data_IF_076190281019
#
_entry.id   IF_076190281019
#
_cell.length_a   1.000
_cell.length_b   1.000
_cell.length_c   1.000
_cell.angle_alpha   90.00
_cell.angle_beta   90.00
_cell.angle_gamma   90.00
#
_symmetry.space_group_name_H-M   'P 1'
#
loop_
_entity.id
_entity.type
_entity.pdbx_description
1 polymer ?
#
# COMPACT_ATOMS: atom_id res chain seq x y z
N UNK A 1 26.37 37.69 -22.25
CA UNK A 1 26.56 39.03 -22.38
C UNK A 1 25.66 39.77 -21.80
N UNK A 2 25.83 40.80 -21.04
CA UNK A 2 24.94 42.00 -20.78
C UNK A 2 23.20 41.46 -20.17
N UNK A 3 23.72 41.23 -18.77
CA UNK A 3 22.63 41.85 -17.79
C UNK A 3 22.96 43.37 -16.92
N UNK A 4 22.50 44.25 -16.92
CA UNK A 4 21.64 45.24 -16.47
C UNK A 4 20.72 45.83 -16.01
N UNK A 5 20.08 46.33 -15.16
CA UNK A 5 19.21 46.49 -14.76
C UNK A 5 17.74 45.78 -14.95
N UNK A 6 17.39 45.12 -13.35
CA UNK A 6 16.47 45.53 -12.40
C UNK A 6 15.05 45.71 -12.68
N UNK A 7 13.65 45.31 -11.96
CA UNK A 7 13.79 45.25 -10.59
C UNK A 7 12.75 44.50 -10.48
N UNK A 8 12.83 43.96 -9.52
CA UNK A 8 11.92 43.31 -8.01
C UNK A 8 10.41 42.46 -8.37
N UNK A 9 10.46 41.16 -7.87
CA UNK A 9 9.61 40.25 -7.04
C UNK A 9 8.70 40.77 -5.97
N UNK A 10 7.67 40.19 -5.35
CA UNK A 10 6.68 39.63 -5.75
C UNK A 10 5.21 39.67 -4.80
N UNK A 11 4.25 38.70 -5.17
CA UNK A 11 3.04 38.45 -4.49
C UNK A 11 1.47 39.23 -3.94
N UNK A 12 0.60 38.58 -3.96
CA UNK A 12 -0.78 38.20 -3.15
C UNK A 12 -1.64 39.38 -3.32
N UNK A 13 -2.52 39.04 -4.10
CA UNK A 13 -4.06 39.24 -4.08
C UNK A 13 -5.40 38.57 -2.82
N UNK A 14 -5.56 39.64 -1.91
CA UNK A 14 -6.98 39.88 -1.58
C UNK A 14 -6.71 40.89 -0.81
N UNK A 15 -8.40 41.95 -0.22
CA UNK A 15 -9.57 41.23 -0.56
C UNK A 15 -10.37 42.52 -1.21
N UNK A 16 -11.79 42.71 -1.33
CA UNK A 16 -13.41 43.04 -1.97
C UNK A 16 -13.48 44.61 -1.52
N UNK A 17 -14.26 45.31 -2.46
CA UNK A 17 -15.28 45.64 -2.00
C UNK A 17 -16.07 46.92 -2.65
N UNK A 18 -16.96 47.00 -3.36
CA UNK A 18 -17.78 48.53 -3.41
C UNK A 18 -18.14 49.03 -4.98
N UNK A 19 -19.09 48.81 -5.63
CA UNK A 19 -20.06 49.90 -6.06
C UNK A 19 -19.01 50.61 -7.24
N UNK A 20 -20.02 50.69 -8.22
CA UNK A 20 -21.17 51.26 -9.20
C UNK A 20 -20.38 52.35 -9.92
N UNK A 21 -21.21 52.29 -11.27
CA UNK A 21 -21.26 53.14 -12.27
C UNK A 21 -20.15 52.85 -13.47
N UNK A 22 -20.26 53.16 -14.47
CA UNK A 22 -21.51 53.29 -15.47
C UNK A 22 -20.93 53.46 -16.80
N UNK A 23 -21.25 53.20 -17.87
CA UNK A 23 -21.01 53.72 -19.27
C UNK A 23 -19.80 53.74 -20.40
N UNK A 24 -19.76 53.31 -21.34
CA UNK A 24 -20.70 53.73 -22.76
C UNK A 24 -20.45 52.18 -23.58
N UNK A 25 -21.50 52.00 -24.39
CA UNK A 25 -21.79 52.21 -25.43
C UNK A 25 -20.48 52.37 -26.62
N UNK A 26 -20.92 51.17 -27.66
CA UNK A 26 -21.61 52.13 -28.64
C UNK A 26 -21.77 50.44 -29.46
N UNK A 27 -22.91 50.63 -30.31
CA UNK A 27 -23.41 50.85 -31.49
C UNK A 27 -23.15 49.50 -32.49
N UNK A 28 -24.23 49.14 -33.29
CA UNK A 28 -24.75 49.74 -34.02
C UNK A 28 -25.95 48.52 -35.16
N UNK A 29 -27.34 48.55 -35.68
CA UNK A 29 -27.97 49.61 -36.00
C UNK A 29 -29.66 49.14 -36.33
N UNK A 30 -30.23 49.89 -36.20
CA UNK A 30 -31.28 50.22 -37.63
C UNK A 30 -32.93 49.77 -37.29
N UNK A 31 -33.70 51.68 -36.54
CA UNK A 31 -34.17 51.62 -38.02
C UNK A 31 -35.63 50.69 -38.23
N UNK A 32 -36.70 51.36 -38.45
CA UNK A 32 -37.41 53.01 -38.05
C UNK A 32 -38.42 52.75 -37.73
N UNK A 33 -39.51 53.70 -37.00
CA UNK A 33 -40.86 54.45 -36.73
C UNK A 33 -41.94 53.49 -37.35
N UNK A 34 -43.07 54.13 -37.14
CA UNK A 34 -44.45 53.59 -37.72
C UNK A 34 -45.85 53.77 -36.20
N UNK A 35 -45.83 54.68 -35.57
CA UNK A 35 -46.99 55.01 -35.22
C UNK A 35 -48.45 54.46 -36.05
N UNK A 36 -49.37 53.46 -35.70
CA UNK A 36 -50.80 52.84 -35.69
C UNK A 36 -51.42 52.70 -35.00
N UNK A 37 -52.70 52.64 -34.87
CA UNK A 37 -53.73 53.02 -34.15
C UNK A 37 -54.45 51.22 -34.23
N UNK A 38 -54.75 51.02 -32.65
CA UNK A 38 -55.66 50.28 -32.51
C UNK A 38 -57.37 50.61 -33.15
N UNK A 39 -58.02 49.85 -33.86
CA UNK A 39 -59.18 50.01 -34.73
C UNK A 39 -60.57 50.06 -33.82
N UNK A 40 -61.30 50.99 -34.19
CA UNK A 40 -62.63 51.13 -33.45
C UNK A 40 -63.45 49.62 -33.78
N UNK A 41 -64.24 49.20 -32.84
CA UNK A 41 -65.42 48.61 -33.17
C UNK A 41 -66.56 49.07 -31.89
N UNK A 42 -67.64 50.02 -32.47
CA UNK A 42 -68.84 49.78 -31.44
C UNK A 42 -68.76 49.72 -29.70
N UNK A 43 -69.78 51.06 -29.63
CA UNK A 43 -70.56 50.95 -28.55
C UNK A 43 -70.24 51.97 -27.21
N UNK A 44 -70.77 52.75 -27.53
CA UNK A 44 -71.59 53.65 -26.31
C UNK A 44 -70.70 54.92 -25.45
N UNK A 45 -70.93 55.64 -26.05
CA UNK A 45 -70.65 57.03 -24.99
C UNK A 45 -71.65 57.17 -23.98
N UNK A 46 -71.53 56.40 -22.88
CA UNK A 46 -72.31 56.17 -21.49
C UNK A 46 -71.46 55.84 -20.11
N UNK A 47 -70.18 55.65 -20.86
CA UNK A 47 -69.67 55.08 -19.56
C UNK A 47 -68.71 56.28 -18.54
N UNK A 48 -68.74 57.90 -19.18
CA UNK A 48 -68.94 58.74 -17.72
C UNK A 48 -70.34 59.54 -17.35
N UNK A 49 -71.35 58.84 -17.69
CA UNK A 49 -72.50 59.10 -17.08
C UNK A 49 -73.40 57.72 -15.72
N UNK A 50 -72.28 57.09 -15.71
CA UNK A 50 -72.81 55.47 -15.03
C UNK A 50 -72.27 56.04 -13.42
N UNK A 51 -71.65 57.17 -12.86
CA UNK A 51 -70.41 56.98 -11.63
C UNK A 51 -71.40 57.75 -10.89
N UNK A 52 -72.23 59.03 -11.28
CA UNK A 52 -73.11 60.15 -10.89
C UNK A 52 -74.00 59.18 -10.70
N UNK A 53 -74.53 57.76 -11.16
CA UNK A 53 -76.05 57.28 -10.77
C UNK A 53 -76.15 56.11 -9.43
N UNK A 54 -74.82 56.14 -9.13
CA UNK A 54 -75.03 55.24 -7.85
C UNK A 54 -75.61 56.20 -6.28
N UNK A 55 -75.55 57.18 -6.54
CA UNK A 55 -75.91 58.14 -4.88
C UNK A 55 -76.78 59.21 -5.56
N UNK A 56 -77.75 58.78 -6.51
CA UNK A 56 -78.94 59.34 -6.64
C UNK A 56 -79.99 59.08 -5.65
N UNK A 57 -80.13 60.01 -4.93
CA UNK A 57 -80.78 60.22 -3.28
C UNK A 57 -82.30 60.04 -4.00
N UNK A 58 -83.05 58.98 -3.65
CA UNK A 58 -84.33 59.00 -4.13
C UNK A 58 -85.17 60.05 -3.50
N UNK A 59 -85.81 61.00 -4.10
CA UNK A 59 -86.47 61.44 -3.18
C UNK A 59 -87.91 61.87 -3.06
N UNK A 60 -88.78 60.93 -4.19
CA UNK A 60 -89.74 59.67 -3.83
C UNK A 60 -90.00 58.93 -2.81
N UNK A 61 -88.70 57.85 -2.65
CA UNK A 61 -88.84 57.26 -1.31
C UNK A 61 -88.69 58.09 -0.24
N UNK A 62 -87.99 58.90 -0.09
CA UNK A 62 -88.44 59.77 0.89
C UNK A 62 -89.59 60.54 0.98
N UNK A 63 -90.15 61.40 0.01
CA UNK A 63 -91.68 61.78 0.25
C UNK A 63 -92.67 60.70 0.86
N UNK A 64 -92.36 59.26 0.29
CA UNK A 64 -93.51 58.25 0.41
C UNK A 64 -93.32 57.92 2.16
N UNK A 65 -91.97 57.88 2.54
CA UNK A 65 -91.26 57.14 3.95
C UNK A 65 -92.17 58.63 5.22
N UNK A 66 -91.64 59.89 4.52
CA UNK A 66 -92.79 60.81 5.17
C UNK A 66 -94.13 60.92 5.52
N UNK A 67 -94.60 60.57 4.68
CA UNK A 67 -96.05 60.29 4.45
C UNK A 67 -96.84 59.04 5.30
N UNK A 68 -95.53 58.00 5.02
CA UNK A 68 -96.09 57.13 6.10
C UNK A 68 -95.53 57.13 7.17
N UNK A 69 -94.23 57.93 7.39
CA UNK A 69 -94.10 58.24 9.28
C UNK A 69 -95.34 58.97 10.06
N UNK A 70 -95.72 60.22 9.06
CA UNK A 70 -96.61 60.94 10.18
C UNK A 70 -98.69 60.08 9.89
N UNK A 71 -98.70 59.37 8.77
CA UNK A 71 -100.06 58.22 9.25
C UNK A 71 -99.83 57.46 10.62
N UNK A 72 -98.43 56.48 10.78
CA UNK A 72 -98.18 56.34 11.63
C UNK A 72 -98.40 56.21 12.89
N UNK A 73 -97.62 58.23 13.01
CA UNK A 73 -97.62 58.65 14.42
C UNK A 73 -99.43 58.81 14.43
N UNK A 74 -100.42 59.06 13.61
CA UNK A 74 -101.65 59.38 14.25
C UNK A 74 -102.35 57.98 14.42
N UNK A 75 -101.69 56.80 14.60
CA UNK A 75 -102.05 55.82 14.76
C UNK A 75 -101.88 55.05 16.62
N UNK A 76 -102.68 54.38 17.25
CA UNK A 76 -102.58 53.97 18.64
C UNK A 76 -101.50 52.97 18.49
N UNK A 77 -100.89 52.59 17.78
CA UNK A 77 -99.62 51.93 18.06
C UNK A 77 -98.37 51.91 17.27
N UNK A 78 -98.44 53.45 17.22
CA UNK A 78 -97.18 53.70 16.58
C UNK A 78 -95.94 53.41 17.17
N UNK A 79 -95.74 53.28 18.63
CA UNK A 79 -94.59 53.42 19.22
C UNK A 79 -94.18 51.15 18.89
N UNK A 80 -94.84 50.81 19.08
CA UNK A 80 -94.60 49.16 18.93
C UNK A 80 -94.32 48.79 17.19
N UNK A 81 -94.87 49.74 16.28
CA UNK A 81 -94.67 49.73 15.09
C UNK A 81 -93.56 50.57 14.61
N UNK A 82 -92.35 51.12 15.37
CA UNK A 82 -91.48 51.83 15.63
C UNK A 82 -90.02 51.09 16.28
N UNK A 83 -90.59 50.04 16.93
CA UNK A 83 -89.99 49.32 17.65
C UNK A 83 -89.99 47.94 16.36
N UNK A 84 -90.97 47.51 15.90
CA UNK A 84 -90.35 46.29 14.99
C UNK A 84 -89.63 47.15 13.94
N UNK A 85 -89.74 48.40 13.22
CA UNK A 85 -89.16 48.77 12.13
C UNK A 85 -87.67 48.85 12.28
N UNK A 86 -87.32 49.54 13.67
CA UNK A 86 -85.90 49.35 14.33
C UNK A 86 -85.58 48.08 14.64
N UNK A 87 -86.25 47.36 15.30
CA UNK A 87 -85.16 45.30 14.94
C UNK A 87 -85.06 44.98 13.55
N UNK A 88 -85.97 45.03 12.64
CA UNK A 88 -85.70 44.98 11.24
C UNK A 88 -85.13 45.54 10.86
N UNK A 89 -84.52 46.71 11.18
CA UNK A 89 -83.16 47.55 10.56
C UNK A 89 -81.88 47.43 11.15
N UNK A 90 -81.96 46.85 12.43
CA UNK A 90 -80.76 46.22 13.51
C UNK A 90 -80.40 44.72 12.66
N UNK A 91 -81.97 44.07 12.28
CA UNK A 91 -81.48 42.69 11.55
C UNK A 91 -80.77 43.22 10.69
N UNK A 92 -81.52 43.72 9.37
CA UNK A 92 -80.60 44.19 8.25
C UNK A 92 -79.13 44.64 8.25
N UNK A 93 -79.05 45.32 9.32
CA UNK A 93 -77.42 46.00 9.47
C UNK A 93 -76.70 44.41 10.15
N UNK A 94 -76.93 43.44 10.82
CA UNK A 94 -76.30 42.26 10.77
C UNK A 94 -76.09 41.36 9.96
N UNK A 95 -77.41 41.52 8.76
CA UNK A 95 -77.33 40.34 7.83
C UNK A 95 -76.19 41.53 6.95
N UNK A 96 -76.11 42.38 6.45
CA UNK A 96 -75.31 43.44 6.05
C UNK A 96 -73.66 42.93 6.30
N UNK A 97 -73.59 42.84 8.08
CA UNK A 97 -72.49 42.89 8.52
C UNK A 97 -71.84 41.06 8.36
N UNK A 98 -72.76 40.26 8.35
CA UNK A 98 -72.69 38.78 7.83
C UNK A 98 -71.83 38.33 6.54
N UNK A 99 -72.89 39.50 5.54
CA UNK A 99 -71.92 39.21 4.30
C UNK A 99 -70.88 40.07 4.21
N UNK A 100 -70.54 40.94 4.25
CA UNK A 100 -68.62 41.84 4.90
C UNK A 100 -68.45 40.84 5.23
N UNK A 101 -68.65 40.34 6.54
CA UNK A 101 -67.84 39.50 6.67
C UNK A 101 -67.31 37.96 6.28
N UNK A 102 -68.30 37.52 5.12
CA UNK A 102 -68.44 36.30 4.61
C UNK A 102 -67.13 36.83 3.26
N UNK A 103 -67.56 37.59 2.68
CA UNK A 103 -66.72 38.51 1.80
C UNK A 103 -65.37 38.40 2.59
N UNK A 104 -64.84 39.18 3.12
CA UNK A 104 -63.58 39.26 3.72
C UNK A 104 -63.16 37.83 4.36
N UNK A 105 -63.62 36.92 4.75
CA UNK A 105 -63.11 35.25 4.82
C UNK A 105 -62.70 35.02 3.42
N UNK A 106 -63.78 35.17 2.18
CA UNK A 106 -63.69 35.29 0.82
C UNK A 106 -62.22 35.67 0.34
N UNK A 107 -62.15 36.48 0.30
CA UNK A 107 -61.01 37.21 0.01
C UNK A 107 -59.25 36.74 0.44
N UNK A 108 -59.43 36.77 2.02
CA UNK A 108 -58.56 36.13 2.83
C UNK A 108 -58.14 34.80 1.93
N UNK A 109 -59.47 33.85 1.69
CA UNK A 109 -58.93 32.36 1.22
C UNK A 109 -58.28 32.49 -0.43
N UNK A 110 -59.05 33.50 -1.09
CA UNK A 110 -58.36 33.68 -2.51
C UNK A 110 -56.70 34.22 -1.88
N UNK A 111 -56.69 34.83 -1.01
CA UNK A 111 -54.94 35.36 -1.26
C UNK A 111 -53.98 34.27 -0.69
N UNK A 112 -54.77 33.38 -0.03
CA UNK A 112 -54.29 32.47 0.59
C UNK A 112 -53.69 31.15 -0.39
N UNK A 113 -54.49 30.98 -1.27
CA UNK A 113 -54.05 30.09 -2.42
C UNK A 113 -53.57 30.50 -3.04
N UNK A 114 -53.59 31.84 -3.38
CA UNK A 114 -52.43 32.44 -4.38
C UNK A 114 -50.95 32.38 -3.71
N UNK A 115 -51.26 32.60 -2.49
CA UNK A 115 -49.92 32.47 -1.86
C UNK A 115 -49.38 31.02 -1.89
N UNK A 116 -50.19 29.95 -1.68
CA UNK A 116 -49.72 28.80 -1.79
C UNK A 116 -49.38 28.39 -3.16
N UNK A 117 -49.62 28.73 -4.25
CA UNK A 117 -49.40 28.50 -5.26
C UNK A 117 -47.87 29.20 -6.31
N UNK A 118 -47.98 30.36 -5.43
CA UNK A 118 -46.56 31.55 -5.73
C UNK A 118 -45.54 30.09 -5.26
N UNK A 119 -45.68 30.11 -3.63
CA UNK A 119 -44.82 29.53 -3.27
C UNK A 119 -44.44 27.63 -3.70
N UNK A 120 -45.18 26.99 -4.12
CA UNK A 120 -45.29 25.53 -5.22
C UNK A 120 -44.28 25.93 -6.36
N UNK A 121 -44.72 26.64 -6.97
CA UNK A 121 -44.18 27.30 -8.08
C UNK A 121 -42.68 27.73 -7.71
N UNK A 122 -42.47 28.62 -6.82
CA UNK A 122 -41.02 28.62 -6.37
C UNK A 122 -40.05 27.46 -6.03
N UNK A 123 -40.54 26.17 -5.25
CA UNK A 123 -40.21 25.23 -4.51
C UNK A 123 -39.95 24.30 -5.99
N UNK A 124 -40.73 24.50 -6.89
CA UNK A 124 -40.51 23.55 -8.39
C UNK A 124 -39.19 24.09 -9.04
N UNK A 125 -39.50 25.91 -9.28
CA UNK A 125 -38.34 26.52 -9.85
C UNK A 125 -36.33 26.30 -9.11
N UNK A 126 -36.91 26.30 -7.85
CA UNK A 126 -35.41 26.21 -7.17
C UNK A 126 -35.00 24.43 -7.44
N UNK A 127 -35.82 23.55 -7.46
CA UNK A 127 -35.61 22.25 -7.74
C UNK A 127 -35.17 21.86 -8.87
N UNK A 128 -35.71 22.60 -9.60
CA UNK A 128 -34.79 22.41 -11.43
C UNK A 128 -33.54 23.68 -11.52
N UNK A 129 -33.34 24.37 -10.51
CA UNK A 129 -32.56 25.05 -10.54
C UNK A 129 -31.39 24.24 -9.93
N UNK A 130 -31.63 23.96 -8.85
CA UNK A 130 -30.22 22.97 -8.04
C UNK A 130 -29.97 21.24 -8.92
N UNK A 131 -31.14 20.97 -9.80
CA UNK A 131 -30.83 19.94 -10.33
C UNK A 131 -30.03 20.50 -11.85
N UNK A 132 -29.78 21.54 -12.65
CA UNK A 132 -29.23 21.91 -13.09
C UNK A 132 -28.09 22.33 -12.79
N UNK A 133 -27.75 22.81 -11.43
CA UNK A 133 -26.51 23.00 -11.09
C UNK A 133 -25.69 21.91 -10.70
N UNK A 134 -26.43 20.87 -10.39
CA UNK A 134 -25.85 19.58 -9.72
C UNK A 134 -25.30 18.82 -10.81
N UNK A 135 -26.33 18.86 -12.14
CA UNK A 135 -25.60 18.35 -13.80
C UNK A 135 -24.44 19.26 -13.73
N UNK A 136 -24.37 20.44 -14.29
CA UNK A 136 -23.52 21.22 -14.42
C UNK A 136 -22.15 20.98 -13.36
N UNK A 137 -22.31 20.97 -12.15
CA UNK A 137 -21.48 20.31 -11.31
C UNK A 137 -20.31 18.97 -11.77
N UNK A 138 -21.65 18.22 -11.87
CA UNK A 138 -20.75 16.41 -12.15
C UNK A 138 -20.57 16.79 -13.29
N UNK A 139 -20.55 17.02 -14.90
CA UNK A 139 -19.77 17.57 -15.96
C UNK A 139 -18.67 18.04 -15.55
N UNK A 140 -18.53 19.10 -14.79
CA UNK A 140 -17.15 19.68 -14.42
C UNK A 140 -15.80 18.91 -13.62
N UNK A 141 -16.85 17.95 -13.08
CA UNK A 141 -15.96 16.79 -12.29
C UNK A 141 -15.11 16.32 -12.91
N UNK A 142 -16.20 15.94 -14.15
CA UNK A 142 -16.13 14.40 -15.07
C UNK A 142 -15.00 14.91 -16.41
N UNK A 143 -15.24 16.20 -16.83
CA UNK A 143 -14.06 17.18 -17.08
C UNK A 143 -12.53 16.92 -16.47
N UNK A 144 -13.09 17.62 -14.96
CA UNK A 144 -11.51 17.63 -14.23
C UNK A 144 -11.07 16.16 -14.44
N UNK A 145 -11.61 15.45 -14.14
CA UNK A 145 -11.05 14.10 -13.98
C UNK A 145 -10.20 13.50 -14.92
N UNK A 146 -10.85 13.29 -15.66
CA UNK A 146 -10.64 13.49 -17.67
C UNK A 146 -8.98 14.08 -17.86
N UNK A 147 -9.23 15.37 -17.95
CA UNK A 147 -7.40 15.73 -17.80
C UNK A 147 -6.67 15.97 -17.37
N UNK A 148 -7.34 15.40 -15.69
CA UNK A 148 -6.08 14.40 -14.60
C UNK A 148 -5.61 13.17 -15.41
N UNK A 149 -6.49 12.54 -16.13
CA UNK A 149 -5.53 11.06 -16.32
C UNK A 149 -5.07 11.40 -17.90
N UNK A 150 -5.62 12.39 -18.40
CA UNK A 150 -4.80 12.58 -20.43
C UNK A 150 -3.68 13.03 -19.41
N UNK A 151 -3.10 14.03 -18.69
CA UNK A 151 -2.11 14.45 -18.12
C UNK A 151 -0.90 13.64 -17.21
N UNK A 152 -1.61 12.85 -16.82
CA UNK A 152 -1.03 11.15 -16.04
C UNK A 152 -0.55 10.37 -16.94
N UNK A 153 -1.31 10.03 -17.81
CA UNK A 153 -0.70 9.36 -19.01
C UNK A 153 0.28 9.64 -19.92
N UNK A 154 -0.01 11.45 -20.38
CA UNK A 154 0.94 12.05 -20.99
C UNK A 154 2.65 11.93 -20.07
N UNK A 155 2.76 12.05 -18.97
CA UNK A 155 3.47 11.98 -17.89
C UNK A 155 4.53 10.29 -18.01
N UNK A 156 3.35 9.65 -17.82
CA UNK A 156 3.85 8.16 -17.82
C UNK A 156 4.43 7.67 -19.18
N UNK A 157 3.62 8.08 -20.61
CA UNK A 157 4.89 7.85 -21.63
C UNK A 157 5.98 8.21 -21.68
N UNK A 158 5.84 9.92 -21.23
CA UNK A 158 7.00 10.26 -21.13
C UNK A 158 8.68 10.02 -20.11
N UNK A 159 7.82 9.16 -19.13
CA UNK A 159 9.06 8.54 -18.53
C UNK A 159 9.36 7.77 -18.96
N UNK A 160 7.89 6.39 -19.15
CA UNK A 160 8.82 5.46 -20.39
C UNK A 160 9.88 5.50 -21.37
N UNK A 161 9.29 6.66 -22.42
CA UNK A 161 10.70 7.30 -23.58
C UNK A 161 11.69 7.23 -22.56
N UNK A 162 11.87 8.17 -21.49
CA UNK A 162 12.75 8.10 -20.64
C UNK A 162 13.67 6.80 -20.41
N UNK A 163 12.93 5.81 -19.74
CA UNK A 163 13.72 4.72 -19.23
C UNK A 163 14.18 3.74 -20.28
N UNK A 164 13.36 3.87 -21.50
CA UNK A 164 13.74 2.83 -22.65
C UNK A 164 15.35 3.55 -23.19
N UNK A 165 15.33 4.93 -23.28
CA UNK A 165 16.33 5.76 -23.43
C UNK A 165 17.75 5.17 -22.96
N UNK A 166 17.09 5.05 -21.24
CA UNK A 166 18.10 4.66 -20.20
C UNK A 166 18.58 2.78 -20.65
N UNK A 167 18.00 2.38 -20.46
CA UNK A 167 18.08 1.09 -20.69
C UNK A 167 18.81 0.60 -22.41
N UNK A 168 18.39 1.20 -23.68
CA UNK A 168 19.21 1.41 -24.71
C UNK A 168 20.93 1.69 -24.66
N UNK A 169 20.79 3.05 -23.78
CA UNK A 169 22.26 3.28 -22.98
C UNK A 169 23.06 2.35 -22.29
N UNK A 170 22.47 1.96 -21.48
CA UNK A 170 23.24 0.18 -20.72
C UNK A 170 23.58 -0.61 -21.64
N UNK A 171 22.47 -1.27 -22.30
CA UNK A 171 22.71 -2.22 -23.22
C UNK A 171 23.81 -2.11 -23.88
N UNK A 172 24.16 -0.93 -24.70
CA UNK A 172 25.28 -0.59 -25.52
C UNK A 172 26.37 -0.37 -24.56
N UNK A 173 26.62 0.29 -23.49
CA UNK A 173 27.77 0.29 -22.80
C UNK A 173 27.99 -1.22 -22.16
N UNK A 174 26.94 -2.40 -22.27
CA UNK A 174 27.25 -3.60 -21.63
C UNK A 174 27.78 -4.22 -22.65
N UNK A 175 27.18 -4.35 -23.95
CA UNK A 175 27.75 -4.77 -25.18
C UNK A 175 29.04 -4.01 -25.60
N UNK A 176 29.72 -2.99 -25.71
CA UNK A 176 31.25 -2.60 -25.11
C UNK A 176 31.76 -3.19 -24.46
N UNK A 177 31.46 -3.43 -23.26
CA UNK A 177 32.41 -4.10 -22.11
C UNK A 177 32.17 -5.70 -22.47
N UNK A 178 31.29 -6.38 -23.57
CA UNK A 178 31.01 -7.80 -23.79
C UNK A 178 32.21 -7.75 -24.86
N UNK A 179 32.40 -6.82 -25.72
CA UNK A 179 33.08 -7.42 -26.74
C UNK A 179 34.71 -6.79 -26.39
N UNK A 180 34.56 -5.58 -25.26
CA UNK A 180 35.99 -5.46 -25.39
C UNK A 180 36.85 -6.59 -24.45
N UNK A 181 36.12 -7.05 -23.49
CA UNK A 181 36.36 -8.79 -22.67
C UNK A 181 36.41 -9.88 -23.91
N UNK A 182 35.56 -10.02 -24.66
CA UNK A 182 35.48 -11.46 -25.99
C UNK A 182 37.20 -10.76 -26.57
N UNK A 183 37.34 -9.22 -27.10
CA UNK A 183 38.53 -8.93 -27.62
C UNK A 183 39.85 -9.27 -26.78
N UNK A 184 40.03 -8.84 -25.82
CA UNK A 184 41.53 -9.34 -24.50
C UNK A 184 41.16 -10.97 -24.39
N UNK A 185 40.21 -11.77 -24.61
CA UNK A 185 40.22 -12.75 -24.14
C UNK A 185 40.55 -13.35 -25.66
N UNK A 186 40.06 -13.15 -26.83
CA UNK A 186 41.06 -13.54 -27.93
C UNK A 186 42.55 -13.26 -28.30
N UNK A 187 42.80 -12.08 -27.67
CA UNK A 187 44.45 -11.63 -27.89
C UNK A 187 44.78 -12.51 -26.94
N UNK A 188 44.65 -12.85 -25.42
CA UNK A 188 45.30 -13.92 -24.49
C UNK A 188 45.15 -15.10 -24.99
N UNK A 189 44.42 -15.64 -25.32
CA UNK A 189 44.14 -16.96 -26.65
C UNK A 189 45.46 -17.26 -27.60
N UNK A 190 45.57 -16.10 -28.41
CA UNK A 190 46.53 -15.94 -29.47
C UNK A 190 48.16 -15.83 -28.54
N UNK A 191 48.22 -15.66 -27.47
CA UNK A 191 49.08 -15.39 -27.13
C UNK A 191 49.67 -17.00 -26.06
N UNK A 192 48.89 -17.49 -25.64
CA UNK A 192 48.94 -18.68 -25.44
C UNK A 192 49.38 -19.78 -26.20
N UNK A 193 48.28 -19.95 -27.23
CA UNK A 193 48.77 -20.57 -28.30
C UNK A 193 49.96 -21.02 -28.76
N UNK A 194 50.53 -19.34 -28.94
CA UNK A 194 52.14 -18.71 -29.35
C UNK A 194 53.08 -19.24 -28.27
N UNK A 195 52.77 -19.07 -27.31
CA UNK A 195 53.95 -19.61 -25.90
C UNK A 195 53.32 -21.35 -25.74
N UNK A 196 52.60 -21.79 -26.45
CA UNK A 196 52.41 -23.14 -26.07
C UNK A 196 53.02 -23.75 -27.40
N UNK A 197 52.54 -23.51 -28.04
CA UNK A 197 53.61 -24.08 -29.50
C UNK A 197 55.18 -24.41 -29.72
N UNK A 198 55.67 -22.44 -28.95
CA UNK A 198 57.07 -22.62 -28.54
C UNK A 198 57.65 -23.76 -27.68
N UNK A 199 57.05 -23.75 -26.64
CA UNK A 199 56.98 -24.99 -25.47
C UNK A 199 57.00 -26.45 -26.28
N UNK A 200 56.01 -26.69 -26.86
CA UNK A 200 56.05 -27.87 -27.35
C UNK A 200 57.41 -27.78 -27.91
N UNK A 201 57.47 -26.66 -29.31
CA UNK A 201 58.38 -27.30 -29.93
C UNK A 201 59.91 -27.31 -28.67
N UNK A 202 60.28 -26.73 -27.54
CA UNK A 202 61.15 -26.55 -27.36
C UNK A 202 61.20 -28.10 -26.42
N UNK A 203 60.21 -28.54 -25.77
CA UNK A 203 59.97 -29.93 -25.26
C UNK A 203 60.34 -30.99 -26.04
N UNK A 204 60.13 -31.01 -27.79
CA UNK A 204 60.00 -31.73 -28.60
C UNK A 204 61.31 -32.01 -28.86
N UNK A 205 62.57 -31.22 -28.65
CA UNK A 205 64.08 -31.28 -29.77
C UNK A 205 64.37 -31.78 -28.12
N UNK A 206 63.99 -31.23 -26.64
CA UNK A 206 64.59 -31.77 -25.49
C UNK A 206 64.56 -33.46 -25.37
N UNK A 207 63.42 -33.83 -25.90
CA UNK A 207 63.32 -35.10 -25.57
C UNK A 207 63.66 -35.69 -27.10
N UNK A 208 63.76 -35.14 -27.87
CA UNK A 208 64.59 -35.66 -29.10
C UNK A 208 66.08 -36.42 -28.58
N UNK A 209 66.90 -35.25 -28.12
CA UNK A 209 68.13 -35.27 -27.43
C UNK A 209 68.21 -36.23 -26.12
N UNK A 210 67.21 -36.31 -25.43
CA UNK A 210 67.65 -36.85 -24.15
C UNK A 210 66.75 -38.48 -24.39
N UNK A 211 66.30 -38.73 -25.33
CA UNK A 211 65.57 -40.14 -25.33
C UNK A 211 66.34 -41.06 -24.97
N UNK A 212 68.07 -41.18 -24.71
CA UNK A 212 68.66 -41.98 -25.42
C UNK A 212 69.34 -42.10 -23.68
N UNK A 213 69.61 -41.32 -23.06
CA UNK A 213 69.39 -41.28 -21.57
C UNK A 213 68.43 -41.75 -20.39
N UNK A 214 67.27 -41.05 -21.13
CA UNK A 214 66.01 -41.59 -20.56
C UNK A 214 65.73 -43.28 -20.37
N UNK A 215 65.89 -43.96 -21.84
CA UNK A 215 65.89 -45.41 -21.83
C UNK A 215 66.98 -45.95 -20.64
N UNK A 216 68.11 -45.11 -20.67
CA UNK A 216 69.16 -46.14 -20.01
C UNK A 216 68.79 -45.83 -18.28
N UNK A 217 67.98 -44.46 -17.58
CA UNK A 217 67.57 -44.47 -16.63
C UNK A 217 66.22 -45.38 -15.96
N UNK A 218 65.67 -45.37 -17.21
CA UNK A 218 64.44 -46.55 -17.23
C UNK A 218 65.17 -47.37 -16.69
N UNK A 219 65.80 -48.64 -17.74
CA UNK A 219 66.30 -49.84 -17.49
C UNK A 219 66.93 -49.86 -16.25
N UNK A 220 67.92 -48.61 -15.81
CA UNK A 220 68.45 -48.75 -14.32
C UNK A 220 67.41 -49.13 -13.20
N UNK A 221 66.65 -47.93 -13.25
CA UNK A 221 65.29 -47.63 -12.19
C UNK A 221 64.25 -48.79 -12.26
N UNK A 222 64.18 -49.89 -13.11
CA UNK A 222 63.43 -50.78 -13.48
C UNK A 222 64.22 -51.86 -12.51
N UNK A 223 65.40 -51.86 -12.90
CA UNK A 223 66.56 -53.26 -12.33
C UNK A 223 66.59 -52.10 -10.53
N UNK A 224 66.52 -51.61 -10.32
CA UNK A 224 66.67 -51.21 -8.60
C UNK A 224 65.60 -51.33 -8.15
N UNK A 225 63.72 -50.84 -8.42
CA UNK A 225 62.91 -51.12 -8.08
C UNK A 225 62.67 -53.13 -8.38
N UNK A 226 62.96 -53.41 -8.76
CA UNK A 226 62.90 -55.32 -8.65
C UNK A 226 63.81 -55.65 -7.53
N UNK A 227 65.27 -55.06 -7.43
CA UNK A 227 65.96 -55.32 -5.83
C UNK A 227 65.09 -55.10 -4.93
N UNK A 228 64.47 -53.38 -4.95
CA UNK A 228 64.16 -52.55 -3.74
C UNK A 228 62.49 -53.70 -3.30
N UNK A 229 61.63 -54.02 -3.96
CA UNK A 229 60.95 -55.09 -4.02
C UNK A 229 60.65 -56.26 -3.32
N UNK A 230 62.10 -56.72 -4.18
CA UNK A 230 62.78 -58.29 -3.26
C UNK A 230 63.30 -57.76 -1.61
N UNK A 231 64.14 -57.13 -1.51
CA UNK A 231 64.09 -56.80 -0.56
C UNK A 231 63.26 -56.42 0.53
N UNK A 232 62.44 -55.40 0.29
CA UNK A 232 61.10 -54.89 1.20
C UNK A 232 60.24 -56.11 1.58
N UNK A 233 59.98 -57.24 1.09
CA UNK A 233 59.62 -58.07 0.63
C UNK A 233 60.29 -58.85 2.17
N UNK A 234 61.40 -59.32 1.51
CA UNK A 234 62.18 -60.12 2.45
C UNK A 234 62.24 -59.23 3.76
N UNK A 235 62.64 -57.98 4.11
CA UNK A 235 63.04 -57.33 4.82
C UNK A 235 61.78 -57.04 5.92
N UNK A 236 60.61 -56.56 5.38
CA UNK A 236 59.06 -56.50 5.65
C UNK A 236 58.79 -58.28 6.69
N UNK A 237 59.19 -59.46 5.94
CA UNK A 237 58.72 -60.80 6.18
C UNK A 237 59.76 -61.07 7.50
N UNK A 238 60.83 -61.28 7.78
CA UNK A 238 62.02 -61.13 8.66
C UNK A 238 61.84 -60.11 9.99
N UNK A 239 61.90 -58.93 9.67
CA UNK A 239 61.12 -57.86 10.81
C UNK A 239 59.87 -57.63 11.43
N UNK A 240 59.03 -58.80 10.87
CA UNK A 240 57.31 -59.07 11.26
C UNK A 240 57.67 -60.68 12.03
N UNK A 241 58.29 -60.82 11.42
CA UNK A 241 58.81 -62.41 12.23
C UNK A 241 59.41 -62.50 13.54
N UNK A 242 60.96 -62.04 13.21
CA UNK A 242 61.65 -61.62 14.36
C UNK A 242 61.24 -60.74 15.75
N UNK A 243 60.24 -59.62 14.95
CA UNK A 243 59.63 -58.76 16.31
C UNK A 243 58.66 -59.38 16.83
N UNK A 244 57.97 -60.29 16.74
CA UNK A 244 56.95 -61.17 17.46
C UNK A 244 57.76 -62.04 18.59
N UNK A 245 58.61 -63.02 18.05
CA UNK A 245 59.35 -63.83 18.96
C UNK A 245 60.41 -62.67 19.72
N UNK A 246 60.67 -61.79 19.70
CA UNK A 246 61.70 -60.61 20.40
C UNK A 246 60.91 -60.51 21.53
N UNK A 247 59.59 -59.95 21.46
CA UNK A 247 58.37 -59.37 22.22
C UNK A 247 58.46 -60.38 23.22
N UNK A 248 58.05 -61.71 22.59
CA UNK A 248 58.01 -62.95 23.63
C UNK A 248 59.23 -63.11 25.19
N UNK A 249 60.21 -63.04 24.26
CA UNK A 249 61.50 -63.17 24.83
C UNK A 249 62.20 -62.08 25.92
N UNK A 250 61.59 -60.79 26.15
CA UNK A 250 62.07 -59.94 26.46
C UNK A 250 61.13 -58.93 27.45
N UNK A 251 60.91 -58.62 27.94
CA UNK A 251 59.79 -57.87 29.25
C UNK A 251 60.19 -56.72 29.39
N UNK A 252 61.63 -55.98 28.73
CA UNK A 252 61.41 -54.72 28.17
C UNK A 252 61.01 -54.09 27.47
N UNK A 253 61.12 -54.74 25.96
CA UNK A 253 60.58 -54.65 24.44
C UNK A 253 58.75 -54.84 24.80
N UNK A 254 58.22 -55.87 25.41
CA UNK A 254 57.13 -55.95 26.21
C UNK A 254 56.44 -54.34 26.29
N UNK A 255 57.15 -53.95 27.59
CA UNK A 255 56.85 -52.34 27.96
C UNK A 255 56.92 -51.55 27.08
N UNK A 256 57.98 -51.30 26.24
CA UNK A 256 57.80 -50.49 24.96
C UNK A 256 56.85 -50.54 23.82
N UNK A 257 56.05 -51.57 23.87
CA UNK A 257 55.23 -52.23 22.75
C UNK A 257 54.28 -51.73 23.61
N UNK A 258 53.60 -52.10 24.78
CA UNK A 258 52.31 -51.71 25.19
C UNK A 258 52.16 -50.16 25.79
N UNK A 259 53.39 -49.35 26.01
CA UNK A 259 54.23 -48.09 25.72
C UNK A 259 53.43 -47.57 24.50
N UNK A 260 53.89 -48.04 23.37
CA UNK A 260 53.71 -47.47 22.00
C UNK A 260 51.82 -47.22 21.67
N UNK A 261 51.41 -48.25 22.33
CA UNK A 261 50.04 -48.78 22.03
C UNK A 261 48.77 -48.02 22.56
N UNK A 262 49.14 -47.89 23.88
CA UNK A 262 49.00 -47.31 24.93
C UNK A 262 49.24 -45.52 24.42
N UNK A 263 50.07 -45.19 24.09
CA UNK A 263 50.48 -44.05 23.34
C UNK A 263 49.24 -43.46 22.82
N UNK A 264 49.47 -44.39 21.61
CA UNK A 264 48.79 -44.28 20.05
C UNK A 264 47.39 -43.94 20.57
N UNK A 265 46.84 -45.27 21.19
CA UNK A 265 45.63 -45.30 21.96
C UNK A 265 44.50 -43.85 22.38
N UNK A 266 45.95 -43.51 23.35
CA UNK A 266 45.71 -41.82 24.12
C UNK A 266 45.71 -41.16 22.65
N UNK A 267 46.72 -40.91 21.74
CA UNK A 267 47.06 -40.42 21.01
C UNK A 267 45.35 -39.73 19.99
N UNK A 268 44.71 -40.97 19.73
CA UNK A 268 43.81 -41.38 18.65
C UNK A 268 42.85 -40.72 19.78
N UNK A 269 42.47 -41.01 20.58
CA UNK A 269 41.07 -40.36 21.85
C UNK A 269 41.21 -38.59 21.89
N UNK A 270 42.54 -38.39 22.39
CA UNK A 270 42.79 -37.34 22.28
C UNK A 270 42.82 -36.30 21.63
N UNK A 271 43.32 -36.73 19.98
CA UNK A 271 42.44 -35.87 19.01
C UNK A 271 41.01 -35.73 18.69
N UNK A 272 40.19 -37.11 19.04
CA UNK A 272 38.72 -37.14 18.75
C UNK A 272 38.26 -35.96 19.65
N UNK A 273 38.92 -35.78 21.12
CA UNK A 273 38.07 -34.77 21.99
C UNK A 273 38.64 -33.59 21.58
N UNK A 274 40.36 -33.55 21.09
CA UNK A 274 40.35 -32.26 20.48
C UNK A 274 39.88 -31.75 19.47
N UNK A 275 39.66 -32.89 18.38
CA UNK A 275 38.81 -32.24 16.87
C UNK A 275 37.34 -32.06 17.42
N UNK A 276 36.84 -32.58 18.60
CA UNK A 276 35.29 -31.90 18.78
C UNK A 276 35.29 -30.77 18.89
N UNK A 277 35.91 -30.19 20.08
CA UNK A 277 36.02 -28.77 21.05
C UNK A 277 36.71 -27.40 20.04
N UNK A 278 37.51 -28.13 18.87
CA UNK A 278 38.15 -27.35 17.52
C UNK A 278 36.77 -26.71 16.87
N UNK A 279 36.31 -27.88 16.41
CA UNK A 279 34.68 -27.73 15.65
C UNK A 279 34.14 -26.86 16.13
N UNK A 280 33.82 -26.81 17.50
CA UNK A 280 32.96 -26.08 18.46
C UNK A 280 33.19 -24.44 18.37
N UNK A 281 34.78 -24.28 18.27
CA UNK A 281 35.26 -23.30 18.70
C UNK A 281 34.92 -22.85 17.52
N UNK A 282 35.94 -22.78 16.70
CA UNK A 282 35.55 -22.22 14.93
C UNK A 282 33.90 -22.23 14.43
N UNK A 283 33.46 -22.73 14.59
CA UNK A 283 31.56 -22.74 14.95
C UNK A 283 31.06 -21.42 15.23
N UNK A 284 31.68 -21.38 16.50
CA UNK A 284 31.68 -19.58 17.75
C UNK A 284 31.98 -18.62 17.16
N UNK A 285 33.00 -18.97 15.97
CA UNK A 285 34.34 -17.89 15.24
C UNK A 285 33.30 -17.12 13.89
N UNK A 286 32.87 -18.17 13.03
CA UNK A 286 32.67 -18.30 11.86
C UNK A 286 31.56 -18.19 11.09
N UNK A 287 30.68 -18.49 11.75
CA UNK A 287 28.85 -18.86 12.01
C UNK A 287 27.67 -18.60 12.43
N UNK A 288 27.99 -18.49 13.86
CA UNK A 288 26.65 -17.83 14.70
C UNK A 288 27.11 -16.63 15.12
N UNK A 289 26.04 -15.92 14.92
CA UNK A 289 26.20 -14.50 15.32
C UNK A 289 26.00 -14.32 16.62
N UNK A 290 27.17 -13.18 17.51
CA UNK A 290 27.64 -13.28 18.35
C UNK A 290 26.88 -13.20 19.46
N UNK A 291 25.88 -12.76 19.42
CA UNK A 291 24.48 -12.33 20.33
C UNK A 291 23.48 -13.77 20.46
N UNK A 292 23.23 -14.92 19.47
CA UNK A 292 22.08 -15.79 19.16
C UNK A 292 22.93 -16.75 19.78
N UNK A 293 22.01 -17.40 20.83
CA UNK A 293 22.42 -18.65 21.52
C UNK A 293 22.06 -20.20 20.57
N UNK A 294 20.99 -19.85 19.74
CA UNK A 294 20.48 -20.86 19.08
C UNK A 294 20.10 -20.57 17.83
N UNK A 295 20.27 -20.78 16.79
CA UNK A 295 19.64 -20.37 15.34
C UNK A 295 19.36 -21.62 14.51
N UNK A 296 18.50 -21.28 13.44
CA UNK A 296 18.09 -22.43 12.42
C UNK A 296 19.05 -22.34 11.34
N UNK A 297 20.28 -21.55 11.03
CA UNK A 297 20.99 -21.35 9.68
C UNK A 297 22.40 -22.59 10.11
N UNK A 298 22.10 -23.30 9.46
CA UNK A 298 23.14 -24.26 9.15
C UNK A 298 24.86 -23.85 8.70
N UNK A 299 25.25 -23.91 9.51
CA UNK A 299 26.77 -23.35 8.59
C UNK A 299 27.42 -24.79 8.19
N UNK A 300 28.22 -23.73 6.72
CA UNK A 300 28.93 -24.68 5.87
C UNK A 300 29.78 -25.68 6.61
N UNK A 301 30.05 -25.75 7.77
CA UNK A 301 30.83 -26.49 8.26
C UNK A 301 30.25 -27.65 8.96
N UNK A 302 29.09 -27.06 9.79
CA UNK A 302 27.86 -28.29 9.88
C UNK A 302 27.26 -29.13 8.74
N UNK A 303 27.16 -28.30 7.57
CA UNK A 303 26.71 -29.36 6.25
C UNK A 303 27.53 -30.11 6.22
N UNK A 304 28.99 -29.77 5.82
CA UNK A 304 29.91 -30.94 5.22
C UNK A 304 29.86 -32.08 5.88
N UNK A 305 29.97 -31.73 7.54
CA UNK A 305 30.32 -32.66 8.84
C UNK A 305 28.88 -33.51 8.52
N UNK A 306 27.80 -33.43 8.65
CA UNK A 306 26.49 -34.39 8.29
C UNK A 306 25.43 -34.29 7.20
N UNK A 307 26.32 -34.53 5.59
CA UNK A 307 25.65 -34.17 4.56
C UNK A 307 24.35 -34.86 4.49
N UNK A 308 24.25 -36.43 5.11
CA UNK A 308 23.17 -36.89 5.04
C UNK A 308 21.58 -36.16 6.00
N UNK A 309 22.14 -35.86 6.54
CA UNK A 309 21.08 -35.15 8.06
C UNK A 309 20.95 -33.54 7.28
N UNK A 310 21.33 -32.92 6.81
CA UNK A 310 21.26 -31.47 5.84
C UNK A 310 20.38 -31.80 4.77
N UNK A 311 20.83 -32.96 4.18
CA UNK A 311 19.63 -33.46 2.09
C UNK A 311 18.60 -33.39 3.25
N UNK A 312 18.41 -34.39 3.89
CA UNK A 312 17.27 -35.39 4.82
C UNK A 312 16.13 -34.12 5.40
N UNK A 313 16.90 -33.06 5.93
CA UNK A 313 15.64 -31.67 6.32
C UNK A 313 15.59 -31.01 5.23
N UNK A 314 16.44 -30.30 4.50
CA UNK A 314 16.06 -29.63 3.25
C UNK A 314 15.05 -30.06 2.29
N UNK A 315 15.02 -31.55 1.88
CA UNK A 315 14.50 -32.42 0.53
C UNK A 315 13.06 -32.88 1.49
N UNK A 316 12.83 -33.39 2.92
CA UNK A 316 11.79 -34.21 3.47
C UNK A 316 11.12 -33.46 4.36
N UNK A 317 11.23 -32.19 4.73
CA UNK A 317 10.62 -31.65 5.85
C UNK A 317 9.15 -31.11 5.27
N UNK A 318 8.22 -31.82 5.27
CA UNK A 318 6.76 -31.45 5.25
C UNK A 318 6.53 -30.28 6.52
N UNK A 319 5.72 -29.64 5.92
CA UNK A 319 5.05 -28.49 6.31
C UNK A 319 4.44 -29.37 7.73
N UNK A 320 4.72 -29.76 8.81
CA UNK A 320 4.08 -30.36 9.68
C UNK A 320 3.07 -29.70 10.92
N UNK A 321 1.77 -29.85 11.15
CA UNK A 321 0.99 -28.49 11.76
C UNK A 321 2.07 -27.81 12.89
N UNK A 322 2.03 -26.64 13.34
CA UNK A 322 2.88 -25.91 13.95
C UNK A 322 2.29 -26.44 15.58
N UNK A 323 0.99 -26.83 15.74
CA UNK A 323 0.79 -27.80 17.16
C UNK A 323 1.11 -28.70 17.59
N UNK A 324 1.04 -29.60 16.37
CA UNK A 324 1.39 -30.93 16.57
C UNK A 324 2.08 -31.38 17.64
N UNK A 325 1.96 -32.25 18.79
CA UNK A 325 2.95 -32.65 20.11
C UNK A 325 2.88 -31.32 21.46
N UNK A 326 1.98 -30.17 21.05
CA UNK A 326 2.03 -29.44 22.18
C UNK A 326 0.69 -29.46 23.09
N UNK A 327 0.25 -29.68 24.43
CA UNK A 327 -0.64 -29.76 24.93
C UNK A 327 -1.30 -28.06 25.19
N UNK A 328 -2.35 -28.13 25.03
CA UNK A 328 -2.89 -26.88 24.97
C UNK A 328 -4.41 -26.68 25.57
N UNK A 329 -4.70 -25.42 25.77
CA UNK A 329 -5.86 -25.31 26.19
C UNK A 329 -6.62 -24.76 25.00
N UNK A 330 -7.65 -25.41 24.17
CA UNK A 330 -8.64 -25.32 23.42
C UNK A 330 -8.97 -23.93 22.87
N UNK A 331 -8.82 -23.10 23.81
CA UNK A 331 -8.81 -21.44 23.65
C UNK A 331 -7.61 -21.06 22.77
N UNK A 332 -6.79 -21.21 24.07
CA UNK A 332 -5.39 -20.92 23.48
C UNK A 332 -4.53 -21.06 22.36
N UNK A 333 -4.90 -22.38 21.54
CA UNK A 333 -4.67 -23.20 20.83
C UNK A 333 -5.27 -22.61 19.48
N UNK A 334 -6.34 -21.87 19.24
CA UNK A 334 -7.02 -21.39 18.76
C UNK A 334 -6.50 -20.04 17.99
N UNK A 335 -6.14 -19.36 19.26
CA UNK A 335 -5.28 -17.66 19.12
C UNK A 335 -4.02 -18.19 18.47
N UNK A 336 -3.21 -19.01 18.98
CA UNK A 336 -2.02 -19.55 18.60
C UNK A 336 -1.66 -19.82 17.22
N UNK A 337 -3.09 -20.66 16.45
CA UNK A 337 -3.40 -21.22 15.32
C UNK A 337 -3.32 -20.13 14.59
N UNK A 338 -4.08 -19.21 14.56
CA UNK A 338 -4.42 -17.77 14.05
C UNK A 338 -3.19 -16.67 13.95
N UNK A 339 -2.68 -16.70 14.79
CA UNK A 339 -1.03 -15.96 14.76
C UNK A 339 -0.06 -16.87 13.86
N UNK A 340 0.27 -18.61 13.90
CA UNK A 340 0.51 -19.04 12.88
C UNK A 340 0.11 -19.27 11.68
N UNK A 341 -0.96 -18.78 11.06
CA UNK A 341 -1.64 -18.89 9.49
C UNK A 341 -1.48 -17.83 9.74
N UNK A 342 -1.50 -16.25 9.84
CA UNK A 342 -0.95 -14.50 10.28
C UNK A 342 0.13 -14.79 9.82
N UNK A 343 0.99 -15.14 10.56
CA UNK A 343 2.56 -15.50 10.19
C UNK A 343 3.14 -15.49 8.98
N UNK A 344 2.52 -16.76 8.40
CA UNK A 344 2.64 -17.58 7.09
C UNK A 344 2.17 -16.98 5.95
N UNK A 345 1.17 -16.10 6.22
CA UNK A 345 0.21 -15.25 5.06
C UNK A 345 1.49 -13.88 4.87
N UNK A 346 2.33 -13.64 6.24
CA UNK A 346 2.68 -12.13 6.64
C UNK A 346 4.64 -12.46 5.17
N UNK A 347 4.30 -13.64 5.58
CA UNK A 347 5.59 -14.08 5.16
C UNK A 347 5.62 -14.56 2.96
N UNK A 348 4.75 -14.71 3.05
CA UNK A 348 4.30 -15.21 2.06
C UNK A 348 4.22 -13.90 1.02
N UNK A 349 3.12 -12.74 1.66
CA UNK A 349 3.31 -11.76 1.23
C UNK A 349 3.94 -10.67 0.94
N UNK A 350 5.55 -11.19 1.56
CA UNK A 350 6.29 -9.99 1.85
C UNK A 350 5.74 -8.76 3.14
N UNK A 351 5.02 -9.05 3.44
CA UNK A 351 3.90 -7.95 4.93
C UNK A 351 5.13 -7.67 5.66
N UNK A 352 5.14 -7.10 6.44
CA UNK A 352 5.46 -6.66 7.75
C UNK A 352 5.17 -7.72 8.95
N UNK A 353 6.65 -8.08 9.68
CA UNK A 353 5.89 -8.38 10.86
C UNK A 353 5.69 -7.70 11.91
N UNK A 354 4.60 -8.47 13.01
CA UNK A 354 4.28 -7.88 14.65
C UNK A 354 5.14 -8.41 15.45
N UNK A 355 5.18 -7.70 16.59
CA UNK A 355 5.82 -8.28 17.33
C UNK A 355 5.28 -8.95 18.65
N UNK A 356 5.47 -10.12 18.83
CA UNK A 356 4.19 -10.95 20.19
C UNK A 356 5.36 -10.84 21.15
N UNK A 357 4.59 -10.93 22.40
CA UNK A 357 4.40 -11.17 23.78
C UNK A 357 4.29 -12.16 24.40
N UNK A 358 4.98 -12.75 24.50
CA UNK A 358 4.18 -14.24 25.62
C UNK A 358 5.00 -14.34 26.71
N UNK A 359 3.77 -13.92 28.04
CA UNK A 359 4.19 -14.07 29.37
C UNK A 359 3.95 -15.45 29.66
N UNK A 360 4.13 -15.33 31.28
CA UNK A 360 3.71 -17.11 31.67
C UNK A 360 5.18 -17.09 32.75
N UNK A 361 4.55 -18.55 33.73
CA UNK A 361 5.71 -18.86 34.01
C UNK A 361 6.76 -20.07 33.47
N UNK A 362 7.99 -19.83 33.81
CA UNK A 362 9.15 -20.43 33.88
C UNK A 362 8.22 -22.00 33.13
N UNK A 363 8.87 -22.95 32.00
CA UNK A 363 8.94 -24.04 31.57
C UNK A 363 7.27 -24.19 30.74
N UNK A 364 6.24 -23.36 30.64
CA UNK A 364 5.08 -23.34 29.73
C UNK A 364 4.92 -23.19 28.05
N UNK A 365 6.13 -23.53 27.97
CA UNK A 365 6.53 -23.66 26.44
C UNK A 365 6.75 -22.65 25.50
N UNK A 366 6.56 -21.47 26.11
CA UNK A 366 6.87 -20.04 25.42
C UNK A 366 7.64 -20.57 24.26
N UNK A 367 9.23 -20.77 24.63
CA UNK A 367 10.26 -21.06 23.81
C UNK A 367 10.10 -21.92 22.68
N UNK A 368 9.18 -22.80 22.99
CA UNK A 368 9.13 -24.20 22.32
C UNK A 368 8.12 -23.75 21.16
N UNK A 369 6.83 -23.03 21.20
CA UNK A 369 6.14 -22.13 20.38
C UNK A 369 6.95 -21.55 19.58
N UNK A 370 7.40 -20.43 19.66
CA UNK A 370 8.31 -19.40 19.14
C UNK A 370 9.04 -20.31 17.76
N UNK A 371 9.67 -21.63 18.54
CA UNK A 371 10.60 -22.53 17.62
C UNK A 371 10.02 -23.29 16.42
N UNK A 372 8.33 -23.44 16.70
CA UNK A 372 7.76 -24.44 16.31
C UNK A 372 6.92 -23.36 14.85
N UNK A 373 6.40 -22.12 15.29
CA UNK A 373 5.91 -21.19 14.79
C UNK A 373 6.69 -20.95 13.48
N UNK A 374 8.17 -21.05 13.65
CA UNK A 374 9.09 -20.23 12.60
C UNK A 374 9.46 -21.55 11.95
N UNK A 375 9.61 -22.93 12.57
CA UNK A 375 9.49 -23.99 11.67
C UNK A 375 8.34 -24.36 10.58
N UNK A 376 7.14 -23.79 11.46
CA UNK A 376 5.95 -23.94 10.21
C UNK A 376 6.07 -22.66 9.22
N UNK A 377 5.84 -21.29 9.87
CA UNK A 377 6.04 -20.43 8.91
C UNK A 377 7.41 -20.46 7.93
N UNK A 378 8.63 -21.52 8.09
CA UNK A 378 9.58 -21.21 7.23
C UNK A 378 10.42 -20.28 7.36
N UNK A 379 9.67 -19.49 8.71
CA UNK A 379 11.06 -18.57 9.06
C UNK A 379 12.54 -19.11 9.89
N UNK A 380 13.42 -18.12 9.40
CA UNK A 380 14.84 -18.35 10.49
C UNK A 380 14.46 -18.07 11.77
N UNK A 381 14.70 -18.87 12.98
CA UNK A 381 14.82 -18.73 14.50
C UNK A 381 16.81 -18.34 14.93
N UNK A 382 15.80 -17.48 15.81
CA UNK A 382 16.95 -16.87 16.40
C UNK A 382 17.04 -16.68 17.95
N UNK A 383 17.33 -17.53 18.70
CA UNK A 383 16.86 -16.94 20.34
C UNK A 383 17.98 -16.33 21.03
N UNK A 384 17.87 -15.64 21.79
CA UNK A 384 18.43 -14.68 22.41
C UNK A 384 17.81 -14.22 23.96
N UNK A 385 18.78 -14.34 25.06
CA UNK A 385 18.37 -14.82 26.41
C UNK A 385 19.14 -12.92 26.43
N UNK A 386 18.17 -12.08 27.84
CA UNK A 386 18.53 -11.26 28.09
C UNK A 386 19.99 -11.41 29.17
N UNK A 387 20.53 -11.93 29.29
CA UNK A 387 21.63 -12.40 29.90
C UNK A 387 22.85 -12.42 29.03
N UNK A 388 22.47 -12.59 27.81
CA UNK A 388 23.29 -12.31 26.43
C UNK A 388 23.78 -11.31 25.77
N UNK A 389 23.10 -10.34 26.26
CA UNK A 389 23.18 -9.01 26.18
C UNK A 389 23.86 -7.84 27.02
N UNK A 390 23.91 -8.83 28.40
CA UNK A 390 24.56 -7.79 29.53
C UNK A 390 26.05 -7.62 29.15
N UNK A 391 27.23 -8.79 29.01
CA UNK A 391 28.04 -8.58 28.43
C UNK A 391 28.62 -7.40 26.85
N UNK A 392 27.63 -7.03 26.53
CA UNK A 392 27.77 -6.23 25.39
C UNK A 392 28.49 -4.65 26.12
N UNK A 393 27.86 -3.96 27.68
CA UNK A 393 27.80 -3.44 27.46
C UNK A 393 27.44 -1.92 27.02
N UNK A 394 28.19 -0.90 26.99
CA UNK A 394 28.06 0.93 26.34
C UNK A 394 28.25 0.24 25.04
N UNK A 395 28.70 -0.67 23.82
CA UNK A 395 28.64 -1.11 23.04
C UNK A 395 27.21 -1.45 22.35
N UNK A 396 26.56 -1.67 23.11
CA UNK A 396 24.79 -2.23 22.93
C UNK A 396 24.20 -1.47 22.59
N UNK A 397 24.58 0.16 22.38
CA UNK A 397 23.54 0.69 22.15
C UNK A 397 23.88 1.78 21.27
N UNK A 398 24.99 1.73 20.32
CA UNK A 398 25.16 2.32 19.14
C UNK A 398 24.85 1.62 17.50
N UNK A 399 23.44 1.46 17.21
CA UNK A 399 22.91 1.40 16.37
C UNK A 399 23.65 2.27 14.59
#
# INVERSE_FOLDING_TARGET
MSWLFGYKKPVSDLPSQGSGGGSESSSSSSKNDGTEKPSSTDGNSKAYAGRESIYKFDSSALERAAQAAKELERSKYANQAFDVVKMQEQTKQLEIQKQMQEYSQHDEEIRFKHQLQLNEEKRRMMNDETHHQNERAKFQDQLARKRMQDQAAEKARLHDQELRRQEDSVRKQEEMKQRSIEYAEQVRHQYEMKRLEAELKGKAQIERENREIYLEQIKLKAEEQRKTILESIKTAGTVVGSGITSLLENPSKVLMATGGITLLALGVYSARGATQTAVKYLDSRLGKPSLIRETSRTTLLTALRSPVKTIRFHFFSKAEDSLKGVVLDPALESRLREIAIATRFTKRNYGLFRNLLMHGPPGTGKTLFAKKLAAHSGLDYAIMTGGDVAPLGREAVTA
#
